data_IF_874055587570
#
_entry.id   IF_874055587570
#
_cell.length_a   1.000
_cell.length_b   1.000
_cell.length_c   1.000
_cell.angle_alpha   90.00
_cell.angle_beta   90.00
_cell.angle_gamma   90.00
#
_symmetry.space_group_name_H-M   'P 1'
#
loop_
_entity.id
_entity.type
_entity.pdbx_description
1 polymer ?
#
# COMPACT_ATOMS: atom_id res chain seq x y z
N UNK A 1 -20.82 -2.23 -13.68
CA UNK A 1 -20.00 -2.96 -12.42
C UNK A 1 -19.43 -1.99 -11.37
N UNK A 2 -20.19 -2.79 -10.01
CA UNK A 2 -19.78 -1.26 -8.84
C UNK A 2 -18.13 -1.59 -8.51
N UNK A 3 -17.96 -0.65 -8.21
CA UNK A 3 -16.26 -0.74 -7.58
C UNK A 3 -16.33 -1.98 -6.92
N UNK A 4 -15.21 -2.57 -6.41
CA UNK A 4 -14.72 -3.30 -5.58
C UNK A 4 -14.50 -3.45 -3.74
N UNK A 5 -14.49 -1.79 -4.53
CA UNK A 5 -14.63 -1.27 -2.67
C UNK A 5 -14.69 0.43 -3.14
N UNK A 6 -14.98 1.15 -2.11
CA UNK A 6 -15.25 2.68 -1.65
C UNK A 6 -14.33 3.55 -1.61
N UNK A 7 -13.60 4.08 -2.56
CA UNK A 7 -12.66 5.09 -2.83
C UNK A 7 -12.87 6.12 -1.44
N UNK A 8 -14.16 6.65 -1.10
CA UNK A 8 -13.70 7.83 -0.56
C UNK A 8 -13.86 7.42 1.18
N UNK A 9 -14.84 6.29 1.13
CA UNK A 9 -14.30 5.56 2.48
C UNK A 9 -13.03 5.33 2.94
N UNK A 10 -12.37 4.73 2.32
CA UNK A 10 -10.80 4.38 2.09
C UNK A 10 -10.10 5.47 2.70
N UNK A 11 -10.37 6.51 1.71
CA UNK A 11 -9.51 7.94 2.07
C UNK A 11 -9.99 8.47 3.86
N UNK A 12 -11.44 8.56 4.12
CA UNK A 12 -11.56 8.83 5.27
C UNK A 12 -10.98 8.06 6.24
N UNK A 13 -11.04 6.69 5.87
CA UNK A 13 -10.64 5.91 7.14
C UNK A 13 -8.74 5.74 7.08
N UNK A 14 -8.22 6.62 6.69
CA UNK A 14 -6.67 6.74 6.72
C UNK A 14 -6.08 7.51 8.02
N UNK A 15 -5.45 6.52 8.90
CA UNK A 15 -4.68 7.45 9.55
C UNK A 15 -3.29 7.89 8.92
N UNK A 16 -2.79 8.41 9.52
CA UNK A 16 -0.92 9.26 9.39
C UNK A 16 -0.36 7.69 9.18
N UNK A 17 0.45 7.58 7.86
CA UNK A 17 1.33 6.41 7.67
C UNK A 17 2.78 5.90 9.09
N UNK A 18 2.81 7.39 9.46
CA UNK A 18 3.97 6.91 10.26
C UNK A 18 3.26 6.17 11.60
N UNK A 19 2.28 6.32 12.10
CA UNK A 19 1.29 5.16 12.76
C UNK A 19 1.15 3.68 12.96
N UNK A 20 1.43 3.40 12.05
CA UNK A 20 1.90 1.79 11.36
C UNK A 20 0.76 0.98 11.89
N UNK A 21 -0.88 1.65 11.67
CA UNK A 21 -1.77 1.14 12.44
C UNK A 21 -2.09 -0.36 11.37
N UNK A 22 -3.35 -1.08 11.68
CA UNK A 22 -3.27 -2.35 11.12
C UNK A 22 -4.87 -1.69 10.42
N UNK A 23 -4.42 -2.74 9.14
CA UNK A 23 -5.45 -2.12 7.99
C UNK A 23 -6.52 -1.75 8.44
N UNK A 24 -7.88 -1.04 8.17
CA UNK A 24 -9.14 -0.87 8.09
C UNK A 24 -9.87 -1.73 7.35
N UNK A 25 -11.37 -1.72 7.64
CA UNK A 25 -11.90 -2.96 6.21
C UNK A 25 -11.82 -2.31 5.07
N UNK A 26 -11.70 -0.83 5.35
CA UNK A 26 -11.44 -0.38 3.54
C UNK A 26 -10.18 -0.35 3.20
N UNK A 27 -9.09 -0.54 3.80
CA UNK A 27 -8.00 -1.22 3.30
C UNK A 27 -7.99 -2.46 3.01
N UNK A 28 -8.60 -3.22 3.12
CA UNK A 28 -8.14 -4.87 3.23
C UNK A 28 -9.11 -4.68 2.00
N UNK A 29 -10.53 -4.47 1.60
CA UNK A 29 -11.13 -4.32 0.75
C UNK A 29 -10.28 -4.11 -0.64
N UNK A 30 -9.64 -2.51 -0.44
CA UNK A 30 -8.97 -2.02 -1.72
C UNK A 30 -7.54 -3.14 -1.89
N UNK A 31 -7.05 -3.75 -1.06
CA UNK A 31 -5.83 -4.49 -1.07
C UNK A 31 -6.58 -5.72 -2.20
N UNK A 32 -7.44 -6.66 -1.51
CA UNK A 32 -8.02 -7.72 -2.39
C UNK A 32 -8.49 -7.29 -3.59
N UNK A 33 -8.85 -5.99 -3.98
CA UNK A 33 -9.36 -5.89 -5.42
C UNK A 33 -8.31 -5.17 -6.01
N UNK A 34 -6.99 -5.34 -5.55
CA UNK A 34 -5.42 -4.98 -6.36
C UNK A 34 -4.69 -6.29 -6.20
N UNK A 35 -5.08 -7.27 -5.51
CA UNK A 35 -3.87 -8.47 -5.17
C UNK A 35 -3.10 -8.01 -4.32
N UNK A 36 -3.14 -6.78 -3.32
CA UNK A 36 -2.13 -6.66 -2.73
C UNK A 36 -2.44 -6.99 -1.38
N UNK A 37 -3.12 -8.02 -1.07
CA UNK A 37 -2.62 -8.68 0.17
C UNK A 37 -2.18 -9.78 0.47
N UNK A 38 -0.48 -9.38 0.46
CA UNK A 38 0.41 -10.03 0.62
C UNK A 38 0.62 -10.99 1.98
N UNK A 39 0.55 -11.41 2.18
CA UNK A 39 0.95 -12.46 3.73
C UNK A 39 2.21 -12.14 3.92
N UNK A 40 2.38 -10.58 4.43
CA UNK A 40 3.63 -10.25 5.00
C UNK A 40 3.40 -8.67 5.79
N UNK A 41 3.37 -8.56 7.05
CA UNK A 41 3.63 -7.49 7.70
C UNK A 41 3.28 -6.10 6.84
N UNK A 42 2.38 -5.59 7.17
CA UNK A 42 1.72 -4.49 5.90
C UNK A 42 0.66 -3.60 6.85
N UNK A 43 0.76 -2.10 6.12
CA UNK A 43 -0.04 -1.18 6.51
C UNK A 43 -0.57 0.00 5.12
N UNK A 44 -1.14 0.30 5.60
CA UNK A 44 -1.91 1.81 4.83
C UNK A 44 -2.08 2.93 5.23
N UNK A 45 -1.86 4.26 4.71
CA UNK A 45 -1.67 5.34 5.45
C UNK A 45 -1.56 7.07 4.50
N UNK A 46 -2.04 7.83 5.26
CA UNK A 46 -1.72 9.26 4.80
C UNK A 46 -0.66 9.84 5.04
N UNK A 47 0.41 11.00 4.63
CA UNK A 47 1.24 11.70 4.93
C UNK A 47 1.18 12.74 3.87
N UNK A 48 1.82 13.85 4.37
CA UNK A 48 1.59 15.55 3.80
C UNK A 48 3.23 15.29 2.80
N UNK A 49 3.51 15.58 1.90
CA UNK A 49 4.52 16.25 0.94
C UNK A 49 4.21 17.05 0.09
N UNK A 50 5.34 18.19 -0.03
CA UNK A 50 5.13 19.32 -1.25
C UNK A 50 3.62 20.11 -1.54
N UNK A 51 3.00 20.41 -0.38
CA UNK A 51 1.36 20.58 0.09
C UNK A 51 0.35 19.70 -0.32
N UNK A 52 0.79 18.23 -0.84
CA UNK A 52 -0.39 17.54 -0.98
C UNK A 52 -0.34 16.33 -0.15
N UNK A 53 -1.65 15.75 0.47
CA UNK A 53 -1.62 14.50 1.14
C UNK A 53 -1.63 13.40 0.03
N UNK A 54 -0.89 12.53 0.45
CA UNK A 54 -0.27 11.76 -0.86
C UNK A 54 -0.89 10.33 0.52
N UNK A 55 -0.86 9.06 -0.18
CA UNK A 55 -1.08 7.75 0.20
C UNK A 55 0.19 6.73 0.12
N UNK A 56 0.69 6.16 1.53
CA UNK A 56 1.53 5.39 1.05
C UNK A 56 1.29 4.03 1.66
N UNK A 57 2.01 2.26 1.32
CA UNK A 57 1.72 1.56 1.08
C UNK A 57 2.79 0.87 1.81
N UNK A 58 3.02 0.39 3.08
CA UNK A 58 4.43 -0.40 3.56
C UNK A 58 3.65 -2.08 3.13
N UNK A 59 4.85 -2.83 2.52
CA UNK A 59 5.58 -4.13 3.50
C UNK A 59 6.33 -4.47 3.90
N UNK A 60 6.31 -4.93 5.29
CA UNK A 60 7.65 -5.44 5.37
C UNK A 60 7.88 -6.54 5.67
N UNK A 61 8.80 -7.78 4.94
CA UNK A 61 9.51 -9.09 5.34
C UNK A 61 9.67 -8.99 6.30
N UNK A 62 10.13 -10.05 7.76
CA UNK A 62 10.53 -10.55 8.57
C UNK A 62 12.11 -10.00 8.96
N UNK A 63 12.87 -10.11 7.99
CA UNK A 63 14.59 -10.14 8.34
C UNK A 63 14.55 -8.50 6.71
N UNK A 64 14.47 -7.93 6.50
CA UNK A 64 14.26 -6.78 5.10
C UNK A 64 15.56 -6.69 5.37
N UNK A 65 16.69 -7.01 4.20
CA UNK A 65 18.17 -6.78 3.70
C UNK A 65 18.01 -5.52 2.97
N UNK A 66 16.95 -4.64 2.31
CA UNK A 66 17.06 -3.81 1.46
C UNK A 66 15.95 -2.67 1.69
N UNK A 67 15.61 -1.50 1.05
CA UNK A 67 14.03 -1.09 0.78
C UNK A 67 14.21 -0.68 -0.32
N UNK A 68 13.25 -0.59 -1.29
CA UNK A 68 12.51 -0.46 -2.49
C UNK A 68 11.79 0.71 -2.21
N UNK A 69 11.82 1.88 -3.07
CA UNK A 69 10.31 3.39 -2.86
C UNK A 69 10.31 2.62 -4.28
N UNK A 70 8.52 2.21 -4.51
CA UNK A 70 7.85 2.43 -5.57
C UNK A 70 6.73 3.73 -5.85
N UNK A 71 7.22 4.42 -6.88
CA UNK A 71 6.17 5.32 -7.17
C UNK A 71 5.54 5.10 -8.37
N UNK A 72 4.50 5.46 -8.54
CA UNK A 72 3.78 4.79 -9.68
C UNK A 72 3.52 6.14 -10.37
N UNK A 73 3.22 5.87 -12.28
CA UNK A 73 3.49 6.96 -13.06
C UNK A 73 2.30 7.74 -13.05
N UNK A 74 1.93 8.41 -14.20
CA UNK A 74 1.00 9.47 -14.81
C UNK A 74 -0.51 8.28 -15.26
N UNK A 75 -1.01 8.71 -14.36
CA UNK A 75 -2.66 7.83 -14.67
C UNK A 75 -2.43 6.27 -14.04
N UNK A 76 -1.66 5.86 -13.97
CA UNK A 76 -1.58 4.35 -13.29
C UNK A 76 -2.05 4.46 -11.61
N UNK A 77 -1.91 3.44 -10.81
CA UNK A 77 -2.16 2.65 -9.53
C UNK A 77 -1.46 1.70 -9.55
N UNK A 78 -1.78 1.46 -7.79
CA UNK A 78 -0.37 0.65 -7.06
C UNK A 78 -0.71 -1.00 -7.69
N UNK A 79 -1.76 -1.68 -8.24
CA UNK A 79 -2.37 -2.51 -8.75
C UNK A 79 -1.66 -3.22 -9.86
N UNK A 80 -1.28 -2.13 -10.56
CA UNK A 80 -0.57 -2.30 -11.71
C UNK A 80 1.18 -2.94 -11.56
N UNK A 81 1.38 -2.88 -10.13
CA UNK A 81 3.28 -3.32 -9.69
C UNK A 81 2.73 -4.31 -8.92
N UNK A 82 1.64 -5.65 -8.36
CA UNK A 82 2.03 -6.59 -7.73
C UNK A 82 2.84 -7.33 -7.86
N UNK A 83 3.20 -7.80 -9.51
CA UNK A 83 4.00 -8.73 -9.45
C UNK A 83 5.68 -8.24 -8.86
N UNK A 84 5.83 -6.68 -9.45
CA UNK A 84 7.26 -6.02 -8.75
C UNK A 84 7.03 -6.33 -7.46
N UNK A 85 6.15 -6.16 -6.63
CA UNK A 85 6.04 -6.15 -4.92
C UNK A 85 6.41 -7.54 -4.64
N UNK A 86 5.65 -8.56 -5.27
CA UNK A 86 5.86 -9.98 -4.72
C UNK A 86 7.12 -10.35 -4.99
N UNK A 87 7.84 -10.01 -6.54
CA UNK A 87 9.46 -9.99 -6.36
C UNK A 87 10.48 -9.82 -5.64
N UNK A 88 9.83 -8.27 -5.29
CA UNK A 88 10.71 -7.57 -3.92
C UNK A 88 10.70 -7.93 -2.65
N UNK A 89 9.47 -8.41 -2.46
CA UNK A 89 9.12 -8.98 -0.83
C UNK A 89 9.97 -10.43 -0.93
N UNK A 90 10.49 -11.23 -2.04
CA UNK A 90 11.05 -12.91 -2.16
C UNK A 90 12.68 -12.27 -1.89
N UNK A 91 12.86 -11.16 -2.78
CA UNK A 91 13.85 -10.63 -2.29
C UNK A 91 14.80 -9.99 -0.91
N UNK A 92 13.60 -10.27 0.05
CA UNK A 92 13.91 -9.85 1.40
C UNK A 92 13.88 -7.97 1.43
N UNK A 93 13.18 -7.73 0.44
CA UNK A 93 13.21 -6.07 0.37
C UNK A 93 11.95 -5.88 0.73
N UNK A 94 11.99 -4.97 2.30
CA UNK A 94 11.04 -3.97 2.24
C UNK A 94 10.52 -2.91 0.84
N UNK A 95 8.75 -3.07 0.65
CA UNK A 95 8.80 -2.13 -0.29
C UNK A 95 7.10 -0.79 0.08
N UNK A 96 7.67 0.26 -0.26
CA UNK A 96 7.06 1.44 0.52
C UNK A 96 6.92 2.06 -1.28
#
# INVERSE_FOLDING_TARGET
MPAPFHPDLLRTSLAPLADRQALSAQALDYQRSYGLDLRVQRWLGGFQAGGFELVGQVWLPEQPVATMFLLHGYYDHMGLYRHVIEWALAQGYAVI
#
